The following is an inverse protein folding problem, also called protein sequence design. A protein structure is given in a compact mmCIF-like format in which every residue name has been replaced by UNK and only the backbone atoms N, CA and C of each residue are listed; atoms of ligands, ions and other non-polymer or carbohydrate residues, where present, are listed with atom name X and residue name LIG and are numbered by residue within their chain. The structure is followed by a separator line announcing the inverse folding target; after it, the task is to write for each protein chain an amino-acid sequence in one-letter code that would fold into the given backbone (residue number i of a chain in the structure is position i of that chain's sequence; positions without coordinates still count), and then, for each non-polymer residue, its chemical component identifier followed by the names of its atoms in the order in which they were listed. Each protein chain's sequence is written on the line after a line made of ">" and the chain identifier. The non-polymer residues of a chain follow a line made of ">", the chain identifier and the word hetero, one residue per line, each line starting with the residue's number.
data_IF_798736572971
#
_entry.id   IF_798736572971
#
_cell.length_a   1.000
_cell.length_b   1.000
_cell.length_c   1.000
_cell.angle_alpha   90.00
_cell.angle_beta   90.00
_cell.angle_gamma   90.00
#
_symmetry.space_group_name_H-M   'P 1'
#
loop_
_entity.id
_entity.type
_entity.pdbx_description
1 polymer ?
#
# COMPACT_ATOMS: atom_id res chain seq x y z
N UNK A 1 -19.72 -50.67 -29.46
CA UNK A 1 -19.37 -49.77 -28.98
C UNK A 1 -19.18 -48.62 -29.86
N UNK A 2 -19.83 -48.20 -30.83
CA UNK A 2 -19.68 -46.95 -31.91
C UNK A 2 -19.28 -46.09 -31.30
N UNK A 3 -18.16 -45.48 -31.47
CA UNK A 3 -17.05 -43.95 -31.49
C UNK A 3 -17.98 -42.83 -31.95
N UNK A 4 -18.49 -42.54 -31.50
CA UNK A 4 -18.93 -40.83 -32.65
C UNK A 4 -17.82 -40.18 -33.33
N UNK A 5 -17.31 -40.33 -34.33
CA UNK A 5 -16.25 -39.03 -34.80
C UNK A 5 -17.11 -37.48 -35.16
N UNK A 6 -16.39 -36.63 -34.46
CA UNK A 6 -16.97 -35.51 -34.60
C UNK A 6 -16.21 -35.03 -36.07
N UNK A 7 -16.86 -33.78 -36.54
CA UNK A 7 -16.78 -33.05 -37.89
C UNK A 7 -15.24 -32.59 -38.00
N UNK A 8 -14.30 -32.58 -38.31
CA UNK A 8 -13.20 -31.51 -38.30
C UNK A 8 -13.32 -30.23 -37.95
N UNK A 9 -14.13 -29.58 -38.56
CA UNK A 9 -14.51 -28.15 -38.69
C UNK A 9 -14.91 -28.20 -36.72
N UNK A 10 -15.57 -28.69 -36.29
CA UNK A 10 -16.10 -28.49 -34.63
C UNK A 10 -14.78 -28.97 -33.90
N UNK A 11 -13.99 -29.58 -34.47
CA UNK A 11 -12.66 -29.82 -33.55
C UNK A 11 -11.50 -27.76 -34.07
N UNK A 12 -11.61 -27.81 -34.57
CA UNK A 12 -11.12 -26.40 -35.23
C UNK A 12 -11.87 -25.31 -34.25
N UNK A 13 -13.15 -25.16 -34.34
CA UNK A 13 -14.00 -24.19 -33.50
C UNK A 13 -13.60 -24.19 -32.03
N UNK A 14 -13.39 -25.78 -31.59
CA UNK A 14 -13.03 -25.81 -30.18
C UNK A 14 -11.50 -25.80 -29.46
N UNK A 15 -10.81 -25.71 -30.49
CA UNK A 15 -9.28 -25.66 -30.64
C UNK A 15 -9.10 -24.06 -30.46
N UNK A 16 -10.01 -22.79 -31.61
CA UNK A 16 -9.72 -21.81 -31.57
C UNK A 16 -10.45 -21.16 -30.01
N UNK A 17 -11.36 -21.92 -29.57
CA UNK A 17 -11.59 -20.81 -28.22
C UNK A 17 -11.11 -21.28 -27.29
N UNK A 18 -10.50 -22.33 -27.15
CA UNK A 18 -9.20 -22.64 -26.24
C UNK A 18 -8.00 -21.87 -26.10
N UNK A 19 -7.82 -21.29 -27.33
CA UNK A 19 -6.73 -20.11 -27.44
C UNK A 19 -6.90 -18.93 -26.92
N UNK A 20 -8.29 -18.59 -26.72
CA UNK A 20 -8.29 -17.02 -26.13
C UNK A 20 -8.80 -17.39 -24.79
N UNK A 21 -8.25 -18.39 -24.15
CA UNK A 21 -8.13 -18.50 -22.74
C UNK A 21 -7.26 -18.46 -22.48
N UNK A 22 -6.25 -17.47 -22.85
CA UNK A 22 -4.26 -17.49 -22.17
C UNK A 22 -4.82 -17.03 -21.00
N UNK A 23 -4.22 -17.64 -20.17
CA UNK A 23 -3.87 -17.39 -18.89
C UNK A 23 -3.37 -16.19 -18.55
N UNK A 24 -4.34 -15.26 -18.32
CA UNK A 24 -3.88 -13.74 -18.16
C UNK A 24 -3.30 -14.43 -16.67
N UNK A 25 -1.69 -14.33 -16.85
CA UNK A 25 -0.60 -14.48 -15.19
C UNK A 25 -1.21 -13.86 -14.15
N UNK A 26 -2.24 -13.90 -13.56
CA UNK A 26 -2.24 -13.38 -12.22
C UNK A 26 -0.71 -12.73 -11.67
N UNK A 27 0.12 -12.58 -11.95
CA UNK A 27 0.93 -12.09 -11.38
C UNK A 27 1.14 -11.46 -9.83
N UNK A 28 0.92 -12.97 -8.71
CA UNK A 28 0.73 -12.95 -7.67
C UNK A 28 1.50 -11.25 -6.92
N UNK A 29 0.29 -10.25 -6.67
CA UNK A 29 0.73 -9.16 -6.00
C UNK A 29 1.39 -9.23 -4.35
N UNK A 30 2.83 -9.70 -4.67
CA UNK A 30 3.20 -9.74 -2.54
C UNK A 30 3.18 -8.34 -2.19
N UNK A 31 1.58 -8.19 -1.79
CA UNK A 31 1.06 -7.17 -0.95
C UNK A 31 1.55 -7.09 0.18
N UNK A 32 2.52 -5.59 0.78
CA UNK A 32 2.66 -5.47 2.40
C UNK A 32 1.22 -4.68 2.53
N UNK A 33 1.48 -4.55 4.08
CA UNK A 33 0.35 -4.14 4.71
C UNK A 33 0.25 -3.44 5.93
N UNK A 34 -0.12 -2.10 6.37
CA UNK A 34 -0.48 -1.68 7.58
C UNK A 34 -1.81 -2.15 8.20
N UNK A 35 -1.31 -2.18 9.85
CA UNK A 35 -2.75 -2.69 10.55
C UNK A 35 -2.76 -0.81 11.63
N UNK A 36 -3.70 -0.65 12.25
CA UNK A 36 -3.95 -0.01 12.89
C UNK A 36 -4.09 -0.11 14.43
N UNK A 37 -3.23 0.25 14.71
CA UNK A 37 -2.83 0.11 16.57
C UNK A 37 -3.66 0.85 17.36
N UNK A 38 -4.12 2.53 17.18
CA UNK A 38 -4.57 3.20 17.76
C UNK A 38 -4.90 4.24 16.47
N UNK A 39 -6.11 5.19 17.17
CA UNK A 39 -7.04 5.73 16.65
C UNK A 39 -7.41 6.78 18.16
N UNK A 40 -7.16 8.41 17.62
CA UNK A 40 -7.69 9.55 18.54
C UNK A 40 -8.30 10.86 17.30
N UNK A 41 -9.06 11.16 18.40
CA UNK A 41 -9.97 11.65 17.24
C UNK A 41 -10.91 11.69 15.73
N UNK A 42 -11.09 12.30 14.79
CA UNK A 42 -11.33 11.98 13.48
C UNK A 42 -10.45 11.98 12.51
N UNK A 43 -10.05 10.29 11.84
CA UNK A 43 -9.31 9.72 10.87
C UNK A 43 -10.32 9.26 10.16
N UNK A 44 -9.61 9.76 8.54
CA UNK A 44 -10.26 8.87 7.59
C UNK A 44 -9.95 8.68 6.60
N UNK A 45 -9.58 7.57 6.52
CA UNK A 45 -9.02 6.96 4.85
C UNK A 45 -9.97 6.49 3.36
N UNK A 46 -8.96 6.76 2.33
CA UNK A 46 -9.69 6.54 1.09
C UNK A 46 -9.03 5.27 0.68
N UNK A 47 -9.74 4.49 -0.01
CA UNK A 47 -9.57 2.97 -0.41
C UNK A 47 -8.82 3.49 -2.11
N UNK A 48 -7.32 2.84 -2.65
CA UNK A 48 -6.76 3.10 -3.75
C UNK A 48 -8.25 2.48 -4.83
N UNK A 49 -8.78 3.01 -5.88
CA UNK A 49 -9.67 3.30 -6.56
C UNK A 49 -10.89 3.69 -6.16
N UNK A 50 -11.13 4.54 -5.00
CA UNK A 50 -12.17 4.66 -4.57
C UNK A 50 -12.34 6.14 -4.81
N UNK A 51 -13.16 6.80 -4.28
CA UNK A 51 -13.74 8.24 -4.42
C UNK A 51 -14.10 8.68 -3.67
N UNK A 52 -14.60 8.07 -2.85
CA UNK A 52 -15.09 8.11 -1.17
C UNK A 52 -14.18 8.05 -0.04
N UNK A 53 -14.24 9.11 0.72
CA UNK A 53 -13.64 8.87 1.95
C UNK A 53 -14.31 8.04 3.15
N UNK A 54 -13.94 7.24 3.85
CA UNK A 54 -14.78 5.93 4.74
C UNK A 54 -13.92 6.90 6.45
N UNK A 55 -15.04 6.22 7.18
CA UNK A 55 -14.01 6.55 8.97
C UNK A 55 -12.68 5.56 9.28
N UNK A 56 -11.74 6.03 9.09
CA UNK A 56 -11.05 4.50 9.72
C UNK A 56 -11.06 4.05 10.94
N UNK A 57 -11.25 2.78 10.69
CA UNK A 57 -11.24 1.24 11.79
C UNK A 57 -10.60 1.01 12.15
N UNK A 58 -10.07 0.47 13.37
CA UNK A 58 -8.90 -0.27 13.58
C UNK A 58 -9.25 -1.83 13.02
N UNK A 59 -10.59 -2.24 12.57
CA UNK A 59 -10.14 -3.79 12.02
C UNK A 59 -10.13 -3.27 10.32
N UNK A 60 -9.70 -2.45 9.50
CA UNK A 60 -9.10 -1.71 8.50
C UNK A 60 -7.77 -2.30 8.92
N UNK A 61 -7.42 -3.30 7.36
CA UNK A 61 -5.95 -3.48 6.91
C UNK A 61 -5.76 -2.67 5.57
N UNK A 62 -4.93 -1.17 6.12
CA UNK A 62 -4.01 -0.30 4.50
C UNK A 62 -3.41 -1.47 3.89
N UNK A 63 -3.42 -1.05 2.85
CA UNK A 63 -2.41 -1.76 1.49
C UNK A 63 -2.10 -0.29 0.83
N UNK A 64 -0.68 -0.53 -0.26
CA UNK A 64 -0.72 0.25 -1.58
C UNK A 64 -1.19 0.98 -2.02
N UNK A 65 -1.51 2.39 -2.38
CA UNK A 65 -2.39 3.22 -2.27
C UNK A 65 -3.09 4.04 -1.83
N UNK A 66 -3.67 3.21 -0.76
CA UNK A 66 -4.90 3.76 0.29
C UNK A 66 -3.59 4.82 1.03
N UNK A 67 -5.06 6.10 1.15
CA UNK A 67 -5.11 7.42 1.79
C UNK A 67 -5.31 7.49 3.06
N UNK A 68 -4.80 8.42 3.43
CA UNK A 68 -5.55 9.09 5.02
C UNK A 68 -4.81 10.22 5.39
N UNK A 69 -6.16 10.76 5.82
CA UNK A 69 -6.60 12.13 6.71
C UNK A 69 -6.66 12.09 7.84
N UNK A 70 -5.88 13.19 8.93
CA UNK A 70 -6.35 13.73 9.81
C UNK A 70 -6.84 14.21 10.47
N UNK A 71 -8.16 14.88 11.03
CA UNK A 71 -8.80 16.26 11.50
C UNK A 71 -7.52 16.97 12.57
N UNK A 72 -7.81 18.11 12.96
CA UNK A 72 -7.31 18.52 13.65
C UNK A 72 -7.75 17.69 15.15
N UNK A 73 -6.52 18.06 16.16
CA UNK A 73 -6.50 16.99 17.83
C UNK A 73 -6.69 16.08 17.37
N UNK A 74 -6.37 14.84 16.45
CA UNK A 74 -6.96 13.49 15.68
C UNK A 74 -5.49 13.08 15.67
N UNK A 75 -5.23 11.79 16.10
CA UNK A 75 -3.73 11.21 15.50
C UNK A 75 -4.23 10.01 15.08
N UNK A 76 -3.22 8.77 14.10
CA UNK A 76 -3.78 7.44 14.35
C UNK A 76 -2.28 6.59 14.22
N UNK A 77 -2.06 5.74 14.93
CA UNK A 77 -0.42 4.75 14.94
C UNK A 77 -0.68 3.77 13.74
N UNK A 78 -0.01 3.25 13.32
CA UNK A 78 0.10 1.97 12.63
C UNK A 78 1.68 1.13 12.64
N UNK A 79 1.28 -0.11 12.10
CA UNK A 79 2.23 -0.75 12.01
C UNK A 79 2.65 -1.54 10.67
N UNK A 80 3.47 -0.96 10.29
CA UNK A 80 3.37 -1.81 8.74
C UNK A 80 4.27 -2.89 8.85
N UNK A 81 3.44 -3.89 7.93
CA UNK A 81 3.67 -5.31 7.97
C UNK A 81 4.56 -5.33 7.10
N UNK A 82 5.48 -5.95 6.60
CA UNK A 82 6.44 -6.36 5.21
C UNK A 82 6.17 -7.81 5.25
N UNK A 83 7.80 -7.89 4.70
CA UNK A 83 8.28 -9.49 5.31
C UNK A 83 8.45 -9.49 6.50
N UNK A 84 9.00 -8.60 7.35
CA UNK A 84 9.06 -7.94 8.32
C UNK A 84 8.25 -7.21 9.28
N UNK A 85 7.99 -6.83 10.36
CA UNK A 85 8.29 -5.54 10.96
C UNK A 85 8.60 -4.85 10.34
N UNK A 86 8.09 -3.28 9.55
CA UNK A 86 9.03 -2.71 9.04
C UNK A 86 9.34 -1.43 9.64
N UNK A 87 8.30 -0.66 9.94
CA UNK A 87 7.97 0.38 10.97
C UNK A 87 6.97 0.49 12.06
N UNK A 88 7.07 1.37 12.77
CA UNK A 88 5.60 1.87 13.25
C UNK A 88 5.19 3.72 13.07
N UNK A 89 4.79 4.28 12.75
CA UNK A 89 4.14 5.00 12.08
C UNK A 89 3.41 5.99 13.04
N UNK A 90 3.45 7.11 13.56
CA UNK A 90 2.25 7.98 13.53
C UNK A 90 2.27 8.95 13.00
N UNK A 91 1.22 9.84 12.63
CA UNK A 91 0.36 10.05 11.45
C UNK A 91 0.04 11.13 12.59
N UNK A 92 0.27 12.17 12.71
CA UNK A 92 -0.61 13.57 13.56
C UNK A 92 -1.82 14.44 12.77
N UNK A 93 -2.09 15.29 13.87
CA UNK A 93 -3.53 16.24 13.84
C UNK A 93 -3.22 16.78 11.93
N UNK A 94 -4.23 17.23 11.30
CA UNK A 94 -4.34 17.87 10.31
C UNK A 94 -2.71 17.35 8.90
N UNK A 95 -2.90 16.16 8.82
CA UNK A 95 -2.57 14.90 7.97
C UNK A 95 -2.94 15.03 6.68
N UNK A 96 -2.46 14.99 5.59
CA UNK A 96 -2.50 14.09 4.27
C UNK A 96 -1.07 13.10 3.98
N UNK A 97 -1.63 11.80 4.13
CA UNK A 97 -0.92 10.60 3.83
C UNK A 97 -1.30 9.60 3.32
N UNK A 98 -0.21 9.50 2.22
CA UNK A 98 -1.03 7.67 1.28
C UNK A 98 0.14 6.92 1.42
N UNK A 99 0.27 5.73 1.24
CA UNK A 99 1.10 4.52 0.74
C UNK A 99 1.63 4.89 -0.71
N UNK A 100 2.05 5.38 -1.12
CA UNK A 100 2.33 5.03 -2.84
C UNK A 100 2.92 4.53 -3.49
N UNK A 101 3.87 3.49 -2.10
CA UNK A 101 4.43 2.00 -2.69
C UNK A 101 4.66 1.28 -1.38
N UNK A 102 3.90 -0.05 -1.62
CA UNK A 102 3.85 -0.79 -0.30
C UNK A 102 3.84 -2.02 -0.54
N UNK A 103 4.96 -2.45 -1.12
CA UNK A 103 5.07 -4.19 -1.47
C UNK A 103 6.63 -4.92 -1.42
N UNK A 104 6.67 -5.86 -1.58
CA UNK A 104 8.01 -6.82 -1.72
C UNK A 104 7.80 -7.82 -2.35
N UNK A 105 8.96 -8.44 -2.98
CA UNK A 105 9.23 -8.99 -3.60
C UNK A 105 9.29 -10.52 -3.43
N UNK A 106 9.72 -11.96 -4.51
CA UNK A 106 9.64 -12.88 -4.01
C UNK A 106 10.77 -13.31 -2.83
N UNK A 107 11.98 -12.25 -3.21
CA UNK A 107 13.01 -12.53 -2.45
C UNK A 107 13.20 -11.65 -1.22
N UNK A 108 11.85 -11.33 -0.64
CA UNK A 108 11.76 -10.27 0.42
C UNK A 108 12.37 -9.19 0.46
N UNK A 109 12.71 -8.45 -0.54
CA UNK A 109 12.98 -7.14 -0.15
C UNK A 109 11.81 -6.17 -0.27
N UNK A 110 11.80 -5.51 0.74
CA UNK A 110 10.44 -4.51 0.71
C UNK A 110 10.62 -3.29 0.37
N UNK A 111 10.01 -2.90 -0.53
CA UNK A 111 10.03 -1.01 -0.74
C UNK A 111 8.74 -0.22 -0.61
N UNK A 112 9.13 0.24 0.31
CA UNK A 112 8.00 1.14 1.15
C UNK A 112 8.54 2.87 0.86
N UNK A 113 7.18 3.08 0.19
CA UNK A 113 7.53 4.54 -0.04
C UNK A 113 6.52 5.45 0.43
N UNK A 114 6.22 6.33 1.39
CA UNK A 114 5.10 7.31 2.28
C UNK A 114 5.11 8.53 1.13
N UNK A 115 4.06 8.87 1.41
CA UNK A 115 4.09 10.40 0.85
C UNK A 115 3.08 11.20 2.21
N UNK A 116 3.76 11.97 2.23
CA UNK A 116 3.48 12.93 3.08
C UNK A 116 3.31 14.45 2.63
N UNK A 117 2.00 15.07 2.05
CA UNK A 117 1.80 16.13 0.88
C UNK A 117 1.48 17.21 1.95
N UNK A 118 0.79 17.02 3.64
CA UNK A 118 1.07 18.02 4.74
C UNK A 118 0.34 17.54 5.92
N UNK A 119 1.18 18.31 7.31
CA UNK A 119 0.95 18.04 8.03
C UNK A 119 2.47 17.18 9.09
N UNK A 120 2.54 16.62 9.79
CA UNK A 120 3.13 15.53 10.29
C UNK A 120 2.92 13.86 11.10
N UNK A 121 4.75 13.51 10.40
CA UNK A 121 4.76 11.78 10.43
C UNK A 121 5.80 11.51 11.54
N UNK A 122 5.69 10.81 12.64
CA UNK A 122 7.10 10.30 12.88
C UNK A 122 6.65 8.85 12.68
N UNK A 123 8.15 8.57 12.47
CA UNK A 123 7.96 7.19 11.88
C UNK A 123 9.34 6.72 12.68
N UNK A 124 9.26 5.17 13.46
CA UNK A 124 10.36 5.02 14.15
C UNK A 124 10.35 3.26 13.16
N UNK A 125 11.25 3.41 12.28
CA UNK A 125 11.68 2.48 11.06
C UNK A 125 12.85 1.74 11.59
N UNK A 126 12.40 0.43 11.01
CA UNK A 126 13.55 -0.65 11.82
C UNK A 126 14.57 -0.68 10.60
N UNK A 127 15.38 -1.44 11.51
CA UNK A 127 16.74 -1.59 10.39
C UNK A 127 16.52 -2.42 9.01
N UNK A 128 16.75 -1.57 7.45
CA UNK A 128 16.58 -2.80 6.70
C UNK A 128 17.82 -3.25 6.19
N UNK A 129 17.53 -4.63 5.65
CA UNK A 129 18.27 -5.84 5.27
C UNK A 129 17.93 -5.57 3.67
N UNK A 130 19.46 -6.34 3.17
CA UNK A 130 19.94 -6.43 1.18
C UNK A 130 19.21 -4.61 0.72
N UNK A 131 18.53 -5.28 -0.10
CA UNK A 131 18.50 -3.97 -1.11
C UNK A 131 17.09 -3.51 -0.59
N UNK A 132 16.29 -3.39 0.67
CA UNK A 132 15.20 -3.27 0.71
C UNK A 132 15.48 -1.66 1.24
N UNK A 133 13.60 -0.53 0.87
CA UNK A 133 14.07 1.02 0.71
C UNK A 133 12.88 1.10 1.56
N UNK A 134 13.21 2.19 2.49
CA UNK A 134 12.12 2.83 2.98
C UNK A 134 12.21 4.63 2.81
N UNK A 135 11.65 4.78 2.20
CA UNK A 135 11.23 5.90 1.59
C UNK A 135 10.21 7.32 2.58
N UNK A 136 10.36 8.21 2.16
CA UNK A 136 9.46 9.29 2.57
C UNK A 136 9.59 10.54 1.72
N UNK A 137 8.61 10.45 0.42
CA UNK A 137 8.21 11.93 -0.28
C UNK A 137 7.87 12.62 0.42
N UNK A 138 8.20 14.24 0.64
CA UNK A 138 7.15 15.35 0.98
C UNK A 138 7.07 16.01 -0.28
N UNK A 139 6.40 17.39 -0.26
CA UNK A 139 6.19 17.85 -2.11
C UNK A 139 7.45 18.63 -2.33
N UNK A 140 8.48 18.54 -1.48
CA UNK A 140 9.99 19.70 -1.82
C UNK A 140 11.08 18.16 -1.91
N UNK A 141 10.96 16.84 -1.24
CA UNK A 141 11.91 16.33 -1.02
C UNK A 141 11.75 14.65 -1.12
N UNK A 142 12.41 13.85 -1.10
CA UNK A 142 12.86 12.22 -1.07
C UNK A 142 13.58 12.23 0.04
N UNK A 143 13.39 11.39 1.43
CA UNK A 143 14.18 11.12 2.27
C UNK A 143 14.41 9.37 2.51
N UNK A 144 15.39 9.08 2.03
CA UNK A 144 15.58 7.24 2.53
C UNK A 144 16.12 7.28 3.46
N UNK A 145 15.75 6.40 4.53
CA UNK A 145 15.74 5.73 5.69
C UNK A 145 15.99 4.49 6.10
N UNK A 146 17.55 4.06 6.57
CA UNK A 146 17.86 2.96 6.98
C UNK A 146 18.10 2.40 8.61
N UNK A 147 17.05 2.94 8.93
CA UNK A 147 16.73 2.55 10.88
C UNK A 147 16.92 3.83 11.38
N UNK A 148 15.81 3.95 12.48
CA UNK A 148 16.44 5.03 13.18
C UNK A 148 14.58 5.45 13.51
N UNK A 149 14.72 6.57 14.37
CA UNK A 149 13.42 7.51 14.93
C UNK A 149 13.65 8.60 13.34
N UNK A 150 12.41 9.18 13.05
CA UNK A 150 12.38 10.46 12.56
C UNK A 150 11.13 10.97 12.17
N UNK A 151 11.30 12.20 12.67
CA UNK A 151 9.68 13.09 12.28
C UNK A 151 10.03 13.86 10.94
N UNK A 152 8.98 13.90 10.11
CA UNK A 152 8.78 14.69 8.73
C UNK A 152 7.45 15.60 9.18
N UNK A 153 7.55 16.55 8.90
CA UNK A 153 6.63 17.76 9.38
C UNK A 153 6.76 18.93 7.65
N UNK A 154 5.57 18.73 6.69
CA UNK A 154 5.10 19.50 5.86
C UNK A 154 4.46 20.42 6.54
N UNK A 155 4.52 21.88 6.09
CA UNK A 155 3.82 22.94 6.75
C UNK A 155 2.72 22.62 5.84
N UNK A 156 1.46 23.81 6.30
CA UNK A 156 0.79 23.95 5.17
C UNK A 156 1.02 25.20 4.27
N UNK A 157 0.93 25.33 3.22
CA UNK A 157 1.24 26.19 2.24
C UNK A 157 0.88 27.29 2.68
N UNK A 158 1.76 28.81 2.73
CA UNK A 158 1.09 29.89 3.61
C UNK A 158 0.80 30.57 1.89
N UNK A 159 -0.76 31.15 1.72
CA UNK A 159 -1.09 32.00 1.10
C UNK A 159 -0.95 32.93 1.21
#
# INVERSE_FOLDING_TARGET
>A
MKIFALPANLILVLVSIMALMAPCSLFAESSSNAKVLDIKGDVMFLRTGSLAWSKLEPTIILNEGDSIKTGANSEVRLELNGVNKTAEITIRQETEFKFDTFRHDDESVENTLLNVGVGGVLVKAEKLIGASKFEVKTPTSIVGIRGTTFEVNVPKPQQ
#
